data_IF_171732112174
#
_entry.id   IF_171732112174
#
_cell.length_a   1.000
_cell.length_b   1.000
_cell.length_c   1.000
_cell.angle_alpha   90.00
_cell.angle_beta   90.00
_cell.angle_gamma   90.00
#
_symmetry.space_group_name_H-M   'P 1'
#
loop_
_entity.id
_entity.type
_entity.pdbx_description
1 polymer ?
#
# COMPACT_ATOMS: atom_id res chain seq x y z
N UNK A 1 -11.67 3.12 -19.59
CA UNK A 1 -11.46 4.05 -18.83
C UNK A 1 -10.49 4.01 -17.73
N UNK A 2 -9.50 4.25 -17.89
CA UNK A 2 -8.26 3.54 -16.87
C UNK A 2 -7.78 5.29 -16.13
N UNK A 3 -7.43 6.28 -16.49
CA UNK A 3 -6.89 7.92 -16.95
C UNK A 3 -8.01 8.50 -15.69
N UNK A 4 -8.98 8.42 -15.01
CA UNK A 4 -9.40 9.30 -14.11
C UNK A 4 -8.59 9.03 -13.16
N UNK A 5 -8.29 7.40 -12.90
CA UNK A 5 -8.15 6.86 -11.44
C UNK A 5 -6.65 7.17 -11.13
N UNK A 6 -5.58 6.97 -12.22
CA UNK A 6 -4.29 7.25 -11.60
C UNK A 6 -3.96 8.84 -11.54
N UNK A 7 -5.05 9.94 -11.73
CA UNK A 7 -4.45 11.39 -11.53
C UNK A 7 -4.87 11.36 -10.38
N UNK A 8 -5.80 10.97 -9.86
CA UNK A 8 -6.88 10.71 -8.09
C UNK A 8 -6.10 10.10 -7.27
N UNK A 9 -5.32 9.22 -7.79
CA UNK A 9 -4.32 8.62 -6.84
C UNK A 9 -2.96 9.37 -6.49
N UNK A 10 -2.32 10.31 -7.45
CA UNK A 10 -1.30 11.10 -7.30
C UNK A 10 -2.01 12.42 -6.62
N UNK A 11 -2.84 12.86 -6.89
CA UNK A 11 -4.08 13.96 -6.15
C UNK A 11 -3.82 13.39 -5.01
N UNK A 12 -4.36 12.07 -3.99
CA UNK A 12 -4.58 11.69 -3.08
C UNK A 12 -3.30 11.45 -2.25
N UNK A 13 -2.26 10.77 -3.32
CA UNK A 13 -1.30 10.57 -2.45
C UNK A 13 -0.70 11.98 -1.76
N UNK A 14 -0.32 13.05 -2.60
CA UNK A 14 0.33 14.16 -2.80
C UNK A 14 -0.36 14.93 -1.07
N UNK A 15 -1.55 14.78 -1.24
CA UNK A 15 -2.84 15.39 0.13
C UNK A 15 -2.39 15.35 1.40
N UNK A 16 -2.60 13.56 1.16
CA UNK A 16 -2.11 13.01 2.61
C UNK A 16 -0.27 12.80 3.03
N UNK A 17 0.05 12.59 1.98
CA UNK A 17 2.03 12.54 2.07
C UNK A 17 1.97 10.52 2.11
N UNK A 18 3.45 10.54 2.14
CA UNK A 18 3.65 9.23 1.98
C UNK A 18 3.39 8.07 2.70
N UNK A 19 3.92 8.69 3.90
CA UNK A 19 3.87 7.64 5.49
C UNK A 19 1.94 7.66 5.60
N UNK A 20 1.62 8.61 5.55
CA UNK A 20 -0.48 8.58 5.97
C UNK A 20 -0.70 7.51 5.06
N UNK A 21 -0.07 7.75 3.57
CA UNK A 21 -0.97 6.88 2.34
C UNK A 21 -0.33 5.73 2.55
N UNK A 22 1.05 5.31 3.09
CA UNK A 22 0.74 3.56 3.07
C UNK A 22 0.72 3.25 4.74
N UNK A 23 0.64 4.08 5.72
CA UNK A 23 0.07 3.33 7.15
C UNK A 23 -1.77 3.32 6.40
N UNK A 24 -2.60 4.13 5.83
CA UNK A 24 -3.52 4.12 5.52
C UNK A 24 -3.83 2.61 4.82
N UNK A 25 -3.18 2.63 3.44
CA UNK A 25 -3.19 1.25 2.87
C UNK A 25 -3.05 -0.26 3.53
N UNK A 26 -2.18 0.11 4.35
CA UNK A 26 -1.88 -1.24 5.48
C UNK A 26 -2.82 -1.11 6.27
N UNK A 27 -3.15 -0.80 6.73
CA UNK A 27 -4.56 -0.58 7.76
C UNK A 27 -5.96 -1.62 7.45
N UNK A 28 -6.26 -0.94 5.85
CA UNK A 28 -7.04 -1.62 4.96
C UNK A 28 -6.80 -2.80 4.86
N UNK A 29 -5.46 -3.35 4.80
CA UNK A 29 -4.77 -4.84 4.07
C UNK A 29 -5.04 -5.59 6.03
N UNK A 30 -5.32 -5.02 6.74
CA UNK A 30 -4.54 -5.40 7.74
C UNK A 30 -6.73 -5.99 8.29
N UNK A 31 -7.33 -5.21 8.04
CA UNK A 31 -9.09 -4.98 8.41
C UNK A 31 -9.32 -6.26 7.08
N UNK A 32 -8.98 -6.29 6.22
CA UNK A 32 -9.04 -7.66 4.69
C UNK A 32 -8.77 -8.95 5.58
N UNK A 33 -7.73 -8.85 6.10
CA UNK A 33 -7.05 -10.19 6.98
C UNK A 33 -7.63 -10.64 7.95
N UNK A 34 -7.95 -10.18 8.53
CA UNK A 34 -9.02 -10.28 10.34
C UNK A 34 -10.19 -10.50 9.89
N UNK A 35 -10.46 -10.24 8.67
CA UNK A 35 -11.82 -10.45 8.35
C UNK A 35 -12.33 -11.91 8.02
N UNK A 36 -10.63 -11.96 6.97
CA UNK A 36 -10.61 -13.38 6.64
C UNK A 36 -10.59 -14.43 7.33
N UNK A 37 -9.63 -14.19 8.57
CA UNK A 37 -9.25 -15.16 9.62
C UNK A 37 -11.03 -15.27 10.71
N UNK A 38 -11.54 -14.36 10.97
CA UNK A 38 -12.32 -14.34 11.72
C UNK A 38 -13.42 -15.46 10.40
N UNK A 39 -13.78 -15.33 9.55
CA UNK A 39 -14.73 -16.17 8.61
C UNK A 39 -13.63 -17.64 8.99
N UNK A 40 -12.61 -17.96 8.53
CA UNK A 40 -12.05 -18.91 8.26
C UNK A 40 -12.19 -19.84 10.15
N UNK A 41 -11.75 -19.19 11.11
CA UNK A 41 -12.05 -19.26 12.45
C UNK A 41 -13.75 -20.04 12.44
N UNK A 42 -14.90 -19.17 12.46
CA UNK A 42 -15.90 -19.03 12.36
C UNK A 42 -16.36 -20.43 10.89
N UNK A 43 -16.08 -20.58 10.22
CA UNK A 43 -16.85 -21.76 9.33
C UNK A 43 -15.78 -22.88 9.02
N UNK A 44 -14.10 -23.24 9.61
CA UNK A 44 -13.69 -23.86 9.32
C UNK A 44 -12.77 -24.22 8.33
N UNK A 45 -13.34 -22.83 7.05
CA UNK A 45 -13.08 -23.17 5.69
C UNK A 45 -13.27 -21.57 4.92
N UNK A 46 -12.85 -21.37 3.60
CA UNK A 46 -13.04 -19.94 3.24
C UNK A 46 -12.94 -21.23 1.52
N UNK A 47 -14.09 -20.01 0.49
CA UNK A 47 -14.22 -21.09 -0.42
C UNK A 47 -12.99 -20.80 -1.61
N UNK A 48 -12.74 -21.69 -2.11
CA UNK A 48 -11.70 -21.71 -3.83
C UNK A 48 -12.00 -20.57 -4.46
N UNK A 49 -10.49 -19.99 -4.29
CA UNK A 49 -10.43 -18.87 -4.74
C UNK A 49 -10.80 -17.10 -4.00
N UNK A 50 -11.20 -17.47 -2.84
CA UNK A 50 -11.90 -16.21 -2.12
C UNK A 50 -9.80 -15.93 -1.53
N UNK A 51 -9.73 -14.34 -1.58
CA UNK A 51 -8.92 -13.92 -0.78
C UNK A 51 -9.25 -12.77 0.36
N UNK A 52 -8.21 -12.30 1.63
CA UNK A 52 -8.49 -11.26 2.20
C UNK A 52 -9.33 -10.04 1.50
N UNK A 53 -9.32 -9.89 0.26
CA UNK A 53 -9.84 -8.84 -0.43
C UNK A 53 -11.41 -9.06 -0.71
N UNK A 54 -11.64 -10.26 -0.56
CA UNK A 54 -13.03 -10.39 -0.80
C UNK A 54 -13.83 -10.72 0.50
N UNK A 55 -13.08 -10.16 1.62
CA UNK A 55 -14.06 -9.68 2.53
C UNK A 55 -13.98 -8.36 2.99
N UNK A 56 -13.62 -7.30 2.38
CA UNK A 56 -13.41 -6.00 2.13
C UNK A 56 -14.69 -5.52 1.33
N UNK A 57 -15.63 -4.49 1.90
CA UNK A 57 -16.78 -3.57 1.27
C UNK A 57 -16.34 -3.13 0.00
N UNK A 58 -17.30 -2.71 -0.89
CA UNK A 58 -16.75 -2.12 -2.25
C UNK A 58 -15.84 -0.41 -1.88
N UNK A 59 -16.32 0.04 -1.20
CA UNK A 59 -15.59 1.43 -1.04
C UNK A 59 -14.18 1.32 -0.10
N UNK A 60 -14.07 -0.04 0.79
CA UNK A 60 -12.38 -0.13 1.21
C UNK A 60 -11.84 -0.73 -0.04
N UNK A 61 -12.57 -1.26 -0.73
CA UNK A 61 -11.69 -2.08 -1.99
C UNK A 61 -11.24 -1.05 -3.15
N UNK A 62 -12.00 -0.12 -2.89
CA UNK A 62 -11.83 1.23 -4.30
C UNK A 62 -11.38 2.05 -3.33
N UNK A 63 -10.92 2.14 -2.09
CA UNK A 63 -9.87 3.04 -1.56
C UNK A 63 -8.50 2.63 -1.15
N UNK A 64 -8.55 0.97 -1.05
CA UNK A 64 -7.51 0.05 -1.30
C UNK A 64 -6.56 0.32 -2.63
N UNK A 65 -7.42 0.29 -3.79
CA UNK A 65 -6.95 0.18 -5.21
C UNK A 65 -6.27 1.95 -5.72
N UNK A 66 -6.97 3.22 -5.07
CA UNK A 66 -5.95 4.43 -5.53
C UNK A 66 -5.24 4.56 -4.73
N UNK A 67 -5.06 4.43 -3.11
CA UNK A 67 -4.01 4.33 -2.47
C UNK A 67 -2.49 3.26 -3.19
N UNK A 68 -3.21 2.34 -3.45
CA UNK A 68 -2.19 1.29 -4.05
C UNK A 68 -1.44 2.27 -4.78
N UNK A 69 -2.41 2.34 -6.13
CA UNK A 69 -2.23 3.07 -6.85
C UNK A 69 -0.88 4.06 -7.14
N UNK A 70 -1.43 5.32 -6.03
CA UNK A 70 -0.69 6.12 -5.63
C UNK A 70 0.73 6.20 -5.16
N UNK A 71 0.48 4.79 -4.06
CA UNK A 71 2.39 4.32 -3.67
C UNK A 71 3.08 3.79 -4.77
N UNK A 72 2.56 3.20 -6.02
CA UNK A 72 3.28 2.51 -6.85
C UNK A 72 3.55 3.93 -8.15
N UNK A 73 2.75 4.53 -8.42
CA UNK A 73 3.06 6.08 -9.22
C UNK A 73 3.99 6.89 -8.50
N UNK A 74 3.99 7.02 -6.98
CA UNK A 74 5.27 8.65 -6.68
C UNK A 74 5.88 8.04 -5.80
N UNK A 75 6.39 6.26 -5.66
CA UNK A 75 7.18 6.14 -4.83
C UNK A 75 8.31 5.05 -6.04
N UNK A 76 9.63 6.08 -6.13
CA UNK A 76 10.27 5.28 -6.78
C UNK A 76 11.86 4.50 -5.95
N UNK A 77 11.37 3.40 -5.85
CA UNK A 77 12.12 2.41 -5.11
C UNK A 77 13.44 2.39 -5.77
N UNK A 78 14.08 2.49 -6.31
CA UNK A 78 15.06 2.30 -7.19
C UNK A 78 15.97 4.13 -6.82
N UNK A 79 15.76 4.90 -7.06
CA UNK A 79 16.05 6.36 -6.63
C UNK A 79 16.14 6.38 -4.99
N UNK A 80 15.23 6.01 -4.26
CA UNK A 80 15.92 5.64 -2.60
C UNK A 80 16.59 4.69 -2.52
N UNK A 81 16.90 3.70 -3.23
CA UNK A 81 17.87 2.56 -2.98
C UNK A 81 19.04 3.17 -3.24
N UNK A 82 19.23 3.93 -4.11
CA UNK A 82 20.51 5.04 -5.13
C UNK A 82 20.36 5.85 -3.53
N UNK A 83 19.87 6.86 -2.93
CA UNK A 83 20.13 7.82 -1.98
C UNK A 83 20.51 7.10 -0.98
N UNK A 84 20.39 6.20 -0.40
CA UNK A 84 20.67 5.20 1.29
C UNK A 84 21.94 4.83 0.05
N UNK A 85 22.27 4.34 -0.32
CA UNK A 85 23.77 3.89 -0.75
C UNK A 85 24.52 5.17 -0.80
N UNK A 86 24.36 6.08 -1.24
CA UNK A 86 25.43 7.10 -1.44
C UNK A 86 25.52 7.94 -0.15
N UNK A 87 24.30 8.05 0.53
CA UNK A 87 24.72 8.84 2.06
C UNK A 87 25.54 7.58 3.04
N UNK A 88 25.12 6.38 2.80
CA UNK A 88 26.28 5.50 3.53
C UNK A 88 27.97 5.57 2.94
N UNK A 89 28.06 5.59 1.50
CA UNK A 89 29.47 6.02 1.16
C UNK A 89 29.82 7.40 1.78
N UNK A 90 28.96 8.60 1.23
CA UNK A 90 29.58 9.63 2.16
C UNK A 90 29.84 9.57 3.86
N UNK A 91 28.82 9.08 4.69
CA UNK A 91 29.13 8.35 5.96
C UNK A 91 30.63 8.21 6.40
N UNK A 92 30.89 7.30 5.47
CA UNK A 92 32.43 6.70 5.75
C UNK A 92 32.93 7.33 5.22
N UNK A 93 33.19 8.05 4.17
CA UNK A 93 34.52 9.01 3.88
C UNK A 93 34.46 10.44 5.24
N UNK A 94 33.53 10.90 5.66
CA UNK A 94 33.55 11.65 6.91
C UNK A 94 34.02 10.93 8.16
N UNK A 95 34.02 10.04 8.51
CA UNK A 95 34.40 9.06 9.52
C UNK A 95 35.97 8.71 9.55
N UNK A 96 36.51 9.12 8.02
CA UNK A 96 37.91 8.63 8.24
C UNK A 96 38.75 9.97 8.10
#
# INVERSE_FOLDING_TARGET
MQTCSEALAIELFNQFGREAAIARYNLICEIAQRRYEDSLAKYGSVPAGFTALNFLHPAELQERYILGLGIQLCIDEQQEARERVLARCLARKRAA
#
